data_IF_568873593964
#
_entry.id   IF_568873593964
#
_cell.length_a   1.000
_cell.length_b   1.000
_cell.length_c   1.000
_cell.angle_alpha   90.00
_cell.angle_beta   90.00
_cell.angle_gamma   90.00
#
_symmetry.space_group_name_H-M   'P 1'
#
loop_
_entity.id
_entity.type
_entity.pdbx_description
1 polymer ?
#
# COMPACT_ATOMS: atom_id res chain seq x y z
N UNK A 1 -0.81 20.30 -6.10
CA UNK A 1 0.45 20.65 -6.14
C UNK A 1 0.57 19.18 -5.29
N UNK A 2 2.68 18.64 -5.77
CA UNK A 2 2.55 17.78 -4.77
C UNK A 2 3.85 18.56 -4.01
N UNK A 3 3.45 18.86 -2.77
CA UNK A 3 4.24 19.87 -2.12
C UNK A 3 4.90 18.94 -0.84
N UNK A 4 5.59 17.89 -1.59
CA UNK A 4 6.50 17.23 -0.96
C UNK A 4 7.96 17.11 -1.84
N UNK A 5 8.96 17.60 -1.44
CA UNK A 5 10.08 17.88 -2.24
C UNK A 5 11.17 16.22 -1.94
N UNK A 6 10.86 16.06 -3.34
CA UNK A 6 11.56 14.53 -3.46
C UNK A 6 13.26 14.32 -4.04
N UNK A 7 14.13 14.03 -3.26
CA UNK A 7 15.33 14.53 -3.12
C UNK A 7 16.18 13.21 -3.12
N UNK A 8 17.12 13.18 -4.47
CA UNK A 8 18.19 11.48 -4.03
C UNK A 8 18.73 11.80 -3.33
N UNK A 9 18.95 10.69 -2.45
CA UNK A 9 19.97 10.14 -1.76
C UNK A 9 21.42 10.52 -1.71
N UNK A 10 22.33 10.59 -2.54
CA UNK A 10 23.38 11.49 -3.15
C UNK A 10 23.25 12.59 -2.24
N UNK A 11 22.39 13.41 -2.90
CA UNK A 11 21.91 14.60 -2.93
C UNK A 11 22.01 15.12 -0.87
N UNK A 12 21.34 14.10 -0.61
CA UNK A 12 20.73 14.32 1.00
C UNK A 12 21.93 13.63 2.04
N UNK A 13 22.59 14.68 2.39
CA UNK A 13 23.39 14.69 3.95
C UNK A 13 22.80 14.52 5.02
N UNK A 14 22.94 13.52 5.58
CA UNK A 14 22.10 13.08 7.21
C UNK A 14 22.58 14.32 7.88
N UNK A 15 22.92 15.14 8.12
CA UNK A 15 23.15 16.09 8.90
C UNK A 15 22.65 17.34 8.29
N UNK A 16 21.95 17.80 7.69
CA UNK A 16 21.27 18.79 6.78
C UNK A 16 20.26 18.63 7.28
N UNK A 17 19.46 17.11 7.79
CA UNK A 17 18.17 16.85 8.22
C UNK A 17 18.22 15.95 9.27
N UNK A 18 18.92 15.95 10.32
CA UNK A 18 18.92 15.20 11.82
C UNK A 18 19.78 16.37 12.38
N UNK A 19 19.25 17.31 12.66
CA UNK A 19 19.94 18.28 13.77
C UNK A 19 20.03 18.20 15.36
N UNK A 20 18.80 17.25 15.67
CA UNK A 20 18.22 17.25 17.25
C UNK A 20 18.39 15.74 17.50
N UNK A 21 18.81 15.16 18.50
CA UNK A 21 19.00 14.05 18.95
C UNK A 21 17.68 13.41 19.56
N UNK A 22 17.31 11.80 19.12
CA UNK A 22 16.01 11.03 18.64
C UNK A 22 14.94 11.41 17.74
N UNK A 23 16.03 12.23 16.71
CA UNK A 23 14.98 12.37 15.53
C UNK A 23 14.74 10.95 15.30
N UNK A 24 13.72 10.75 14.57
CA UNK A 24 13.49 9.36 13.89
C UNK A 24 13.08 9.31 11.92
N UNK A 25 13.98 8.48 11.66
CA UNK A 25 13.79 8.20 9.98
C UNK A 25 13.12 7.04 9.96
N UNK A 26 12.31 6.62 8.74
CA UNK A 26 12.53 5.34 8.45
C UNK A 26 13.07 5.02 6.78
N UNK A 27 13.51 4.19 6.79
CA UNK A 27 14.34 3.62 5.59
C UNK A 27 13.86 2.49 4.99
N UNK A 28 12.64 2.76 4.08
CA UNK A 28 12.02 1.45 3.18
C UNK A 28 12.99 0.80 1.99
N UNK A 29 13.68 -0.43 2.45
CA UNK A 29 14.24 -0.89 1.42
C UNK A 29 13.61 -1.65 0.70
N UNK A 30 12.35 -2.57 0.85
CA UNK A 30 11.71 -3.20 -0.07
C UNK A 30 10.29 -3.10 0.04
N UNK A 31 9.54 -2.71 -0.94
CA UNK A 31 8.38 -2.05 -1.51
C UNK A 31 7.45 -3.19 -1.04
N UNK A 32 7.82 -4.53 -1.82
CA UNK A 32 6.66 -5.29 -1.59
C UNK A 32 6.77 -6.67 -0.32
N UNK A 33 7.46 -6.11 0.05
CA UNK A 33 7.06 -7.25 1.64
C UNK A 33 7.00 -5.83 2.62
N UNK A 34 6.50 -4.21 2.44
CA UNK A 34 7.28 -3.61 3.36
C UNK A 34 7.88 -3.61 4.80
N UNK A 35 8.69 -3.60 3.83
CA UNK A 35 10.15 -3.81 5.08
C UNK A 35 10.73 -2.69 5.02
N UNK A 36 11.55 -2.09 6.39
CA UNK A 36 11.47 -0.40 6.63
C UNK A 36 12.52 -1.07 7.57
N UNK A 37 13.71 -0.15 8.15
CA UNK A 37 14.63 0.26 8.96
C UNK A 37 13.90 1.12 9.57
N UNK A 38 13.79 1.26 10.95
CA UNK A 38 13.44 2.36 11.61
C UNK A 38 15.29 2.54 12.32
N UNK A 39 14.98 4.28 11.97
CA UNK A 39 16.57 4.85 12.54
C UNK A 39 16.27 5.90 13.30
N UNK A 40 17.22 6.21 14.47
CA UNK A 40 16.88 7.12 15.51
C UNK A 40 18.32 7.49 15.08
N UNK A 41 18.69 9.02 15.24
CA UNK A 41 19.70 9.77 15.98
C UNK A 41 19.72 9.71 17.55
N UNK A 42 21.13 8.77 17.80
CA UNK A 42 21.16 8.55 19.54
C UNK A 42 21.94 10.08 20.19
N UNK A 43 22.51 10.69 19.39
CA UNK A 43 23.77 11.34 20.03
C UNK A 43 24.46 12.05 19.48
N UNK A 44 24.61 13.63 19.09
CA UNK A 44 25.38 14.26 18.09
C UNK A 44 26.75 14.73 19.08
N UNK A 45 28.17 14.08 18.82
CA UNK A 45 29.57 14.11 19.33
C UNK A 45 30.64 14.92 18.63
N UNK A 46 30.42 16.32 19.17
CA UNK A 46 30.75 17.12 18.48
C UNK A 46 32.82 17.68 18.67
N UNK A 47 33.38 17.71 17.23
CA UNK A 47 34.67 17.63 17.22
C UNK A 47 35.24 16.25 16.95
N UNK A 48 34.37 14.76 16.93
CA UNK A 48 34.64 13.80 16.71
C UNK A 48 34.38 13.68 15.17
N UNK A 49 35.73 12.86 14.40
CA UNK A 49 35.09 12.47 12.77
C UNK A 49 35.72 11.55 12.80
N UNK A 50 34.95 10.41 12.27
CA UNK A 50 35.16 9.15 12.10
C UNK A 50 35.66 9.25 10.74
N UNK A 51 36.61 8.04 10.37
CA UNK A 51 37.12 7.83 8.79
C UNK A 51 36.47 6.88 8.34
N UNK A 52 35.63 5.81 9.45
CA UNK A 52 34.94 5.07 8.37
C UNK A 52 33.36 5.06 9.40
N UNK A 53 32.25 4.31 9.72
CA UNK A 53 31.35 3.84 10.27
C UNK A 53 31.36 2.85 10.83
N UNK A 54 31.42 2.65 12.51
CA UNK A 54 32.00 1.22 13.44
C UNK A 54 30.56 0.93 13.83
N UNK A 55 30.23 0.05 14.00
CA UNK A 55 29.17 -0.85 15.00
C UNK A 55 29.63 -0.97 16.11
N UNK A 56 29.07 -0.40 17.27
CA UNK A 56 29.32 -0.18 18.97
C UNK A 56 28.67 -1.38 19.13
N UNK A 57 27.42 -1.55 18.91
CA UNK A 57 26.70 -2.33 19.39
C UNK A 57 25.51 -3.65 18.61
N UNK A 58 25.41 -4.71 18.40
CA UNK A 58 24.88 -5.64 17.48
C UNK A 58 24.13 -6.61 18.40
N UNK A 59 22.88 -6.65 18.52
CA UNK A 59 21.85 -8.06 19.09
C UNK A 59 20.68 -8.51 17.94
N UNK A 60 20.53 -10.05 18.56
CA UNK A 60 19.65 -10.31 17.34
C UNK A 60 20.05 -11.08 16.44
N UNK A 61 19.72 -11.62 15.17
CA UNK A 61 20.25 -12.05 13.86
C UNK A 61 19.29 -11.47 13.26
N UNK A 62 19.65 -10.84 11.89
CA UNK A 62 19.40 -9.91 10.87
C UNK A 62 18.37 -11.03 10.24
N UNK A 63 17.32 -10.71 9.95
CA UNK A 63 16.10 -11.54 8.99
C UNK A 63 16.68 -11.65 7.63
N UNK A 64 16.73 -13.00 7.24
CA UNK A 64 16.77 -13.38 5.62
C UNK A 64 16.46 -12.51 5.02
N UNK A 65 17.68 -11.77 3.55
CA UNK A 65 17.16 -11.04 2.58
C UNK A 65 16.01 -11.24 1.45
N UNK A 66 16.35 -12.34 1.52
CA UNK A 66 15.99 -12.94 0.24
C UNK A 66 14.79 -13.91 0.49
N UNK A 67 13.32 -13.85 0.95
CA UNK A 67 12.51 -14.68 0.68
C UNK A 67 11.99 -15.01 0.03
N UNK A 68 11.28 -16.57 -0.66
CA UNK A 68 10.65 -17.07 -1.84
C UNK A 68 9.04 -16.29 -1.58
N UNK A 69 8.83 -15.69 -2.16
CA UNK A 69 7.63 -15.00 -2.33
C UNK A 69 6.55 -16.06 -2.57
N UNK A 70 6.37 -17.58 -2.83
CA UNK A 70 5.93 -18.47 -3.23
C UNK A 70 5.24 -19.25 -1.77
N UNK A 71 6.60 -18.91 -0.75
CA UNK A 71 6.41 -19.82 0.15
C UNK A 71 5.28 -18.82 1.17
N UNK A 72 4.83 -17.20 0.75
CA UNK A 72 4.10 -16.44 1.49
C UNK A 72 2.25 -16.54 1.32
N UNK A 73 2.24 -16.78 -0.01
CA UNK A 73 0.72 -17.28 -0.13
C UNK A 73 0.39 -18.05 -0.09
N UNK A 74 0.96 -19.56 0.69
CA UNK A 74 0.53 -20.78 0.88
C UNK A 74 -0.68 -20.24 2.47
N UNK A 75 -0.73 -18.97 3.28
CA UNK A 75 -1.17 -18.83 4.33
C UNK A 75 -2.38 -18.16 4.05
N UNK A 76 -2.64 -17.92 3.15
CA UNK A 76 -4.10 -17.52 2.60
C UNK A 76 -4.67 -17.99 2.10
N UNK A 77 -4.57 -19.36 1.99
CA UNK A 77 -5.84 -20.67 1.18
C UNK A 77 -6.81 -21.12 2.83
N UNK A 78 -7.93 -19.91 2.46
CA UNK A 78 -9.39 -20.40 2.79
C UNK A 78 -10.19 -18.93 2.74
N UNK A 79 -10.61 -17.88 2.37
CA UNK A 79 -11.47 -16.91 2.24
C UNK A 79 -12.27 -17.86 0.87
N UNK A 80 -13.07 -18.39 1.12
CA UNK A 80 -14.39 -18.72 0.19
C UNK A 80 -14.45 -18.15 -0.59
N UNK A 81 -13.77 -17.67 -1.69
CA UNK A 81 -14.10 -17.32 -3.06
C UNK A 81 -15.23 -17.73 -3.85
N UNK A 82 -16.59 -18.03 -2.85
CA UNK A 82 -17.35 -19.36 -3.59
C UNK A 82 -18.32 -18.13 -5.13
N UNK A 83 -18.87 -18.67 -5.97
CA UNK A 83 -18.94 -17.70 -6.95
C UNK A 83 -20.90 -17.10 -6.37
N UNK A 84 -21.36 -17.63 -5.62
CA UNK A 84 -22.32 -17.05 -4.82
C UNK A 84 -22.15 -15.70 -4.57
N UNK A 85 -20.97 -15.24 -4.07
CA UNK A 85 -20.72 -13.55 -4.02
C UNK A 85 -20.54 -12.79 -5.26
N UNK A 86 -20.73 -13.16 -6.49
CA UNK A 86 -20.65 -12.15 -7.43
C UNK A 86 -22.34 -12.61 -8.04
N UNK A 87 -23.65 -13.35 -7.41
CA UNK A 87 -24.14 -12.66 -7.87
C UNK A 87 -24.86 -14.07 -9.15
N UNK A 88 -24.47 -14.69 -9.38
CA UNK A 88 -24.72 -15.75 -10.38
C UNK A 88 -26.45 -16.64 -9.68
N UNK A 89 -26.96 -16.02 -8.56
CA UNK A 89 -28.04 -17.10 -8.27
C UNK A 89 -29.39 -15.65 -8.66
N UNK A 90 -29.74 -16.54 -9.57
CA UNK A 90 -31.04 -16.10 -10.34
C UNK A 90 -31.65 -15.07 -9.97
N UNK A 91 -31.68 -13.39 -10.96
CA UNK A 91 -32.15 -12.43 -10.39
C UNK A 91 -33.55 -12.50 -9.80
N UNK A 92 -33.85 -11.54 -8.80
CA UNK A 92 -34.80 -12.10 -7.99
C UNK A 92 -35.63 -10.81 -8.40
N UNK A 93 -36.61 -10.89 -9.23
CA UNK A 93 -37.23 -9.78 -9.82
C UNK A 93 -38.14 -9.19 -8.21
N UNK A 94 -38.59 -9.93 -6.94
CA UNK A 94 -38.76 -9.38 -5.76
C UNK A 94 -38.19 -8.28 -5.36
N UNK A 95 -36.62 -8.35 -5.33
CA UNK A 95 -35.63 -7.37 -4.77
C UNK A 95 -35.81 -6.24 -5.76
N UNK A 96 -36.16 -6.23 -6.49
CA UNK A 96 -36.27 -4.73 -7.91
C UNK A 96 -37.44 -3.80 -7.17
N UNK A 97 -37.09 -2.77 -6.62
CA UNK A 97 -37.18 -1.45 -5.72
C UNK A 97 -38.23 -0.78 -7.01
N UNK A 98 -39.77 -0.89 -7.32
CA UNK A 98 -40.54 -0.28 -8.49
C UNK A 98 -40.30 1.19 -7.96
N UNK A 99 -39.69 1.92 -7.17
CA UNK A 99 -39.47 2.79 -7.01
C UNK A 99 -38.32 3.77 -7.64
N UNK A 100 -37.67 2.74 -8.30
CA UNK A 100 -36.08 2.81 -8.52
C UNK A 100 -36.02 3.27 -10.04
N UNK A 101 -37.50 2.85 -10.56
CA UNK A 101 -37.69 2.72 -11.74
C UNK A 101 -38.91 3.72 -12.93
N UNK A 102 -39.51 4.43 -11.86
CA UNK A 102 -40.28 5.45 -12.08
C UNK A 102 -39.00 6.41 -13.02
N UNK A 103 -39.52 6.19 -13.97
CA UNK A 103 -38.69 7.04 -15.59
C UNK A 103 -38.27 6.08 -16.87
N UNK A 104 -38.35 4.77 -16.61
CA UNK A 104 -38.25 4.07 -17.65
C UNK A 104 -38.82 3.87 -18.50
N UNK A 105 -40.26 3.88 -18.27
CA UNK A 105 -41.52 3.92 -18.59
C UNK A 105 -42.13 5.05 -20.00
N UNK A 106 -41.28 6.46 -19.94
CA UNK A 106 -41.25 7.18 -20.66
C UNK A 106 -39.94 7.20 -21.36
N UNK A 107 -38.99 6.54 -21.45
CA UNK A 107 -38.61 5.52 -22.52
C UNK A 107 -38.89 4.07 -23.53
N UNK A 108 -39.28 3.76 -22.62
CA UNK A 108 -40.15 2.23 -23.60
C UNK A 108 -41.27 3.25 -24.40
N UNK A 109 -41.78 4.03 -24.29
CA UNK A 109 -43.00 4.86 -25.52
C UNK A 109 -41.90 5.78 -26.47
N UNK A 110 -40.54 6.33 -26.33
CA UNK A 110 -40.52 6.80 -27.45
C UNK A 110 -39.39 5.78 -28.43
N UNK A 111 -38.85 4.50 -27.81
CA UNK A 111 -38.37 3.57 -29.16
C UNK A 111 -39.60 2.97 -29.48
N UNK A 112 -40.22 3.30 -30.45
CA UNK A 112 -41.39 3.00 -31.50
C UNK A 112 -40.19 1.57 -32.00
N UNK A 113 -41.32 0.68 -32.11
CA UNK A 113 -41.37 -0.82 -32.69
C UNK A 113 -40.85 -1.28 -34.02
N UNK A 114 -39.93 0.40 -34.72
CA UNK A 114 -39.55 0.00 -35.76
C UNK A 114 -38.01 0.20 -35.81
N UNK A 115 -37.33 0.03 -34.99
CA UNK A 115 -35.78 -0.19 -35.07
C UNK A 115 -35.22 -1.56 -34.58
N UNK A 116 -36.04 -2.36 -34.03
CA UNK A 116 -35.89 -4.25 -34.11
C UNK A 116 -35.92 -4.87 -35.25
N UNK A 117 -35.00 -4.75 -36.45
CA UNK A 117 -34.47 -5.48 -37.00
C UNK A 117 -34.21 -4.71 -38.63
#
# INVERSE_FOLDING_TARGET
SSDEDSYSMEECVLSDYLEEEKQKLMFVFDYFTERALYMELSEIIPGKKLKQPLCTLSKGEAPPQITNFEEMTSDTTSQDMDESFYGDESFDMDELDQEGFEGLDDFLTEIGDDDLY
#
